data_IF_847936070677
#
_entry.id   IF_847936070677
#
_cell.length_a   1.000
_cell.length_b   1.000
_cell.length_c   1.000
_cell.angle_alpha   90.00
_cell.angle_beta   90.00
_cell.angle_gamma   90.00
#
_symmetry.space_group_name_H-M   'P 1'
#
loop_
_entity.id
_entity.type
_entity.pdbx_description
1 polymer ?
#
# COMPACT_ATOMS: atom_id res chain seq x y z
N UNK A 1 -20.48 6.60 12.99
CA UNK A 1 -20.21 5.19 12.05
C UNK A 1 -21.25 4.62 11.75
N UNK A 2 -22.08 4.05 10.76
CA UNK A 2 -23.46 3.26 11.08
C UNK A 2 -22.06 1.77 10.22
N UNK A 3 -21.83 0.93 11.49
CA UNK A 3 -21.77 -0.46 11.34
C UNK A 3 -21.88 -0.74 10.03
N UNK A 4 -20.77 -1.36 9.39
CA UNK A 4 -21.45 -2.43 7.97
C UNK A 4 -22.51 -3.35 8.62
N UNK A 5 -22.80 -4.19 9.54
CA UNK A 5 -22.96 -4.97 9.69
C UNK A 5 -24.85 -4.64 10.35
N UNK A 6 -25.00 -3.36 9.88
CA UNK A 6 -26.42 -2.62 10.52
C UNK A 6 -27.50 -2.27 9.11
N UNK A 7 -26.45 -2.72 7.51
CA UNK A 7 -27.58 -2.20 6.03
C UNK A 7 -27.76 -3.82 6.33
N UNK A 8 -29.16 -3.87 6.06
CA UNK A 8 -30.78 -4.61 5.73
C UNK A 8 -29.91 -4.87 4.11
N UNK A 9 -29.14 -5.81 3.72
CA UNK A 9 -28.49 -6.37 2.63
C UNK A 9 -27.13 -6.30 2.62
N UNK A 10 -26.32 -6.14 3.20
CA UNK A 10 -24.72 -6.16 2.82
C UNK A 10 -24.21 -7.01 4.04
N UNK A 11 -24.19 -8.18 3.59
CA UNK A 11 -23.35 -9.34 4.27
C UNK A 11 -21.82 -9.53 4.22
N UNK A 12 -21.24 -9.25 5.45
CA UNK A 12 -19.43 -9.55 5.34
C UNK A 12 -19.11 -11.05 5.00
N UNK A 13 -19.10 -11.80 3.90
CA UNK A 13 -19.33 -13.09 3.76
C UNK A 13 -17.26 -13.34 3.89
N UNK A 14 -16.93 -14.55 4.21
CA UNK A 14 -15.58 -15.15 4.05
C UNK A 14 -15.10 -14.74 2.47
N UNK A 15 -16.16 -14.94 1.85
CA UNK A 15 -15.42 -14.95 0.42
C UNK A 15 -15.50 -12.95 -0.21
N UNK A 16 -16.34 -12.61 0.19
CA UNK A 16 -15.82 -11.00 0.37
C UNK A 16 -15.28 -10.23 0.63
N UNK A 17 -15.01 -11.04 1.80
CA UNK A 17 -12.78 -10.30 2.76
C UNK A 17 -12.18 -11.05 1.76
N UNK A 18 -12.38 -11.63 1.24
CA UNK A 18 -11.09 -12.60 0.73
C UNK A 18 -11.08 -11.75 -0.83
N UNK A 19 -12.13 -11.59 -0.99
CA UNK A 19 -12.10 -10.98 -2.69
C UNK A 19 -11.00 -9.40 -2.29
N UNK A 20 -12.28 -8.71 -1.09
CA UNK A 20 -11.62 -7.55 -1.04
C UNK A 20 -10.22 -6.95 -0.27
N UNK A 21 -9.76 -8.25 0.21
CA UNK A 21 -7.80 -8.35 0.28
C UNK A 21 -7.29 -8.46 -1.24
N UNK A 22 -7.41 -9.24 -1.52
CA UNK A 22 -6.91 -9.58 -2.96
C UNK A 22 -6.82 -8.34 -3.83
N UNK A 23 -8.15 -7.59 -3.50
CA UNK A 23 -8.09 -6.33 -4.46
C UNK A 23 -7.75 -5.28 -4.06
N UNK A 24 -7.36 -5.24 -2.94
CA UNK A 24 -6.30 -4.46 -2.35
C UNK A 24 -4.92 -4.39 -2.36
N UNK A 25 -4.43 -5.81 -2.70
CA UNK A 25 -3.72 -5.59 -2.44
C UNK A 25 -2.77 -5.82 -4.42
N UNK A 26 -3.46 -6.25 -4.96
CA UNK A 26 -3.52 -5.74 -6.61
C UNK A 26 -3.04 -4.50 -6.63
N UNK A 27 -4.56 -3.56 -6.00
CA UNK A 27 -4.27 -2.06 -6.24
C UNK A 27 -2.73 -1.64 -5.89
N UNK A 28 -2.77 -2.04 -4.10
CA UNK A 28 -1.18 -1.81 -4.25
C UNK A 28 0.16 -1.97 -4.61
N UNK A 29 0.14 -3.52 -5.60
CA UNK A 29 0.91 -3.40 -6.29
C UNK A 29 1.03 -2.59 -7.82
N UNK A 30 -0.39 -2.05 -7.91
CA UNK A 30 0.02 -1.83 -9.65
C UNK A 30 0.29 -0.34 -9.09
N UNK A 31 0.05 0.33 -7.98
CA UNK A 31 -0.08 1.71 -7.34
C UNK A 31 1.90 2.02 -7.56
N UNK A 32 2.09 1.21 -6.50
CA UNK A 32 4.01 1.16 -6.59
C UNK A 32 4.48 0.94 -7.73
N UNK A 33 4.29 -0.08 -8.59
CA UNK A 33 5.10 -0.09 -9.96
C UNK A 33 4.25 1.09 -11.17
N UNK A 34 3.03 1.08 -11.25
CA UNK A 34 3.13 2.46 -11.67
C UNK A 34 3.83 3.81 -11.65
N UNK A 35 3.63 4.08 -10.65
CA UNK A 35 4.34 5.29 -10.56
C UNK A 35 5.99 5.42 -10.27
N UNK A 36 6.55 4.24 -10.10
CA UNK A 36 8.04 4.08 -10.40
C UNK A 36 8.12 4.06 -11.78
N UNK A 37 7.49 3.24 -12.86
CA UNK A 37 7.80 2.94 -14.40
C UNK A 37 7.43 4.74 -14.93
N UNK A 38 6.02 4.62 -14.83
CA UNK A 38 5.61 5.91 -15.93
C UNK A 38 6.45 7.07 -15.96
N UNK A 39 7.20 7.39 -15.00
CA UNK A 39 7.71 8.79 -15.11
C UNK A 39 9.32 8.28 -16.08
N UNK A 40 9.91 7.06 -16.34
CA UNK A 40 10.82 6.86 -17.08
C UNK A 40 10.64 6.04 -17.99
N UNK A 41 9.22 5.62 -18.19
CA UNK A 41 8.97 4.81 -19.67
C UNK A 41 9.86 5.24 -21.27
N UNK A 42 10.62 3.94 -21.64
CA UNK A 42 11.39 5.11 -22.77
C UNK A 42 9.82 4.77 -24.15
N UNK A 43 8.96 4.22 -23.93
CA UNK A 43 7.78 4.33 -24.70
C UNK A 43 6.66 5.18 -24.10
N UNK A 44 6.02 6.58 -24.51
CA UNK A 44 5.15 6.90 -23.76
C UNK A 44 4.08 6.17 -23.84
N UNK A 45 2.94 5.83 -22.65
CA UNK A 45 1.94 5.53 -22.55
C UNK A 45 2.22 4.14 -22.74
N UNK A 46 3.10 3.15 -22.28
CA UNK A 46 3.57 1.95 -22.26
C UNK A 46 3.04 0.93 -20.46
N UNK A 47 3.54 1.92 -19.84
CA UNK A 47 3.21 1.59 -18.76
C UNK A 47 1.75 1.35 -18.05
N UNK A 48 0.59 2.91 -18.62
CA UNK A 48 -0.51 2.96 -18.60
C UNK A 48 -1.02 1.67 -19.11
N UNK A 49 -0.46 1.68 -20.35
CA UNK A 49 -1.30 0.06 -21.14
C UNK A 49 -1.25 -1.07 -21.03
N UNK A 50 0.03 -0.99 -19.86
CA UNK A 50 0.45 -2.52 -19.55
C UNK A 50 -0.14 -2.54 -18.01
N UNK A 51 -0.43 -1.69 -17.30
CA UNK A 51 -1.61 -1.46 -16.40
C UNK A 51 -3.21 -2.15 -16.93
N UNK A 52 -3.87 -1.33 -17.10
CA UNK A 52 -4.91 -1.66 -18.08
C UNK A 52 -5.41 -2.74 -18.62
N UNK A 53 -4.00 -3.42 -19.10
CA UNK A 53 -4.13 -5.42 -19.70
C UNK A 53 -4.07 -5.56 -18.22
N UNK A 54 -3.67 -5.65 -16.86
CA UNK A 54 -3.74 -6.09 -16.01
C UNK A 54 -4.72 -6.04 -14.92
N UNK A 55 -5.28 -4.92 -15.08
CA UNK A 55 -6.29 -4.50 -14.42
C UNK A 55 -7.67 -5.03 -15.03
N UNK A 56 -7.77 -5.03 -16.48
CA UNK A 56 -8.81 -6.20 -16.85
C UNK A 56 -8.83 -7.64 -16.50
N UNK A 57 -7.56 -8.27 -16.49
CA UNK A 57 -7.25 -9.44 -15.64
C UNK A 57 -7.68 -9.48 -14.32
N UNK A 58 -7.39 -8.77 -13.58
CA UNK A 58 -7.16 -9.23 -12.21
C UNK A 58 -9.04 -8.47 -11.56
N UNK A 59 -9.35 -7.68 -12.14
CA UNK A 59 -11.03 -7.88 -12.12
C UNK A 59 -12.32 -8.88 -12.76
N UNK A 60 -11.87 -9.49 -13.54
CA UNK A 60 -11.84 -10.75 -14.13
C UNK A 60 -11.81 -11.85 -13.32
N UNK A 61 -10.75 -11.21 -12.59
CA UNK A 61 -10.25 -12.60 -11.18
C UNK A 61 -10.66 -12.53 -9.88
N UNK A 62 -11.02 -11.34 -9.83
CA UNK A 62 -11.02 -11.21 -8.65
C UNK A 62 -13.19 -11.03 -8.46
N UNK A 63 -14.23 -10.72 -9.64
CA UNK A 63 -15.29 -10.15 -10.10
C UNK A 63 -15.90 -12.04 -10.28
N UNK A 64 -15.18 -12.89 -11.02
CA UNK A 64 -15.71 -14.22 -11.59
C UNK A 64 -15.91 -15.27 -10.84
N UNK A 65 -14.92 -15.33 -9.79
CA UNK A 65 -15.33 -16.25 -8.69
C UNK A 65 -15.64 -16.25 -7.52
N UNK A 66 -16.70 -17.82 -7.09
CA UNK A 66 -17.29 -17.61 -5.78
C UNK A 66 -15.91 -17.72 -4.71
N UNK A 67 -15.07 -18.63 -5.15
CA UNK A 67 -13.57 -18.63 -4.14
C UNK A 67 -11.98 -18.64 -4.53
N UNK A 68 -11.58 -17.50 -4.42
CA UNK A 68 -10.55 -17.36 -5.34
C UNK A 68 -9.22 -18.14 -4.82
N UNK A 69 -8.29 -19.02 -5.75
CA UNK A 69 -7.42 -19.62 -5.91
C UNK A 69 -6.28 -18.42 -5.57
N UNK A 70 -5.78 -19.10 -3.88
CA UNK A 70 -4.65 -18.23 -3.17
C UNK A 70 -3.30 -18.33 -4.60
N UNK A 71 -3.26 -19.77 -4.80
CA UNK A 71 -1.91 -19.67 -6.15
C UNK A 71 -1.76 -19.17 -7.07
N UNK A 72 -3.29 -19.32 -7.86
CA UNK A 72 -3.38 -17.56 -8.71
C UNK A 72 -3.26 -16.83 -8.33
N UNK A 73 -3.75 -16.20 -7.50
CA UNK A 73 -3.12 -15.07 -6.63
C UNK A 73 -1.75 -14.51 -6.22
N UNK A 74 -0.87 -15.02 -5.67
CA UNK A 74 0.42 -15.73 -6.11
C UNK A 74 0.95 -15.09 -7.29
N UNK A 75 0.73 -16.40 -8.04
CA UNK A 75 1.43 -15.65 -9.68
C UNK A 75 0.92 -14.68 -9.97
N UNK A 76 -0.29 -14.59 -10.27
CA UNK A 76 -0.37 -12.92 -10.42
C UNK A 76 0.00 -11.80 -10.34
N UNK A 77 0.54 -11.54 -8.63
CA UNK A 77 1.00 -10.73 -8.16
C UNK A 77 2.35 -10.69 -8.46
N UNK A 78 3.39 -11.87 -8.48
CA UNK A 78 4.57 -11.98 -9.17
C UNK A 78 5.00 -11.96 -10.80
N UNK A 79 3.64 -12.04 -11.29
CA UNK A 79 4.04 -12.05 -13.26
C UNK A 79 3.45 -10.28 -13.28
N UNK A 80 2.87 -9.30 -12.24
CA UNK A 80 2.58 -7.96 -12.75
C UNK A 80 3.89 -7.02 -12.28
N UNK A 81 4.47 -7.76 -11.10
CA UNK A 81 5.83 -6.94 -11.09
C UNK A 81 6.53 -7.48 -11.68
N UNK A 82 6.74 -8.16 -12.52
CA UNK A 82 8.19 -8.62 -13.20
C UNK A 82 7.75 -8.08 -15.02
N UNK A 83 5.62 -8.20 -15.24
CA UNK A 83 6.05 -7.51 -16.44
C UNK A 83 6.46 -5.96 -16.48
N UNK A 84 6.00 -5.60 -15.11
CA UNK A 84 6.28 -3.82 -15.22
C UNK A 84 8.29 -3.77 -15.10
N UNK A 85 8.73 -4.34 -14.42
CA UNK A 85 10.58 -4.55 -13.85
C UNK A 85 10.53 -4.51 -15.29
N UNK A 86 10.09 -5.26 -16.66
CA UNK A 86 11.05 -5.73 -17.73
C UNK A 86 10.66 -4.35 -18.58
N UNK A 87 9.54 -3.23 -18.22
CA UNK A 87 9.46 -2.64 -19.11
C UNK A 87 10.47 -1.88 -19.50
N UNK A 88 10.91 -1.26 -21.10
CA UNK A 88 11.70 -0.31 -21.23
C UNK A 88 11.93 1.06 -20.55
N UNK A 89 13.05 1.85 -19.63
CA UNK A 89 13.01 2.94 -19.10
C UNK A 89 14.37 3.70 -19.43
N UNK A 90 14.42 5.11 -19.42
CA UNK A 90 15.30 5.45 -19.14
C UNK A 90 15.90 5.69 -18.25
N UNK A 91 17.52 5.85 -18.73
CA UNK A 91 18.54 6.10 -17.72
C UNK A 91 18.23 7.49 -16.52
N UNK A 92 17.32 8.18 -16.95
CA UNK A 92 17.08 9.40 -16.31
C UNK A 92 16.64 9.60 -14.95
N UNK A 93 17.60 10.92 -14.04
CA UNK A 93 17.20 11.35 -12.80
C UNK A 93 16.63 12.00 -12.53
N UNK A 94 15.55 11.31 -11.70
CA UNK A 94 14.12 12.40 -11.31
C UNK A 94 14.06 12.75 -9.92
N UNK A 95 13.87 13.74 -9.07
CA UNK A 95 13.69 14.16 -8.13
C UNK A 95 12.73 12.98 -7.42
N UNK A 96 12.69 12.44 -6.66
CA UNK A 96 11.46 11.18 -6.01
C UNK A 96 11.21 12.37 -4.99
N UNK A 97 9.50 12.18 -4.74
CA UNK A 97 9.28 12.88 -3.58
C UNK A 97 7.69 12.13 -3.38
N UNK A 98 7.78 11.84 -1.75
CA UNK A 98 7.03 10.90 -0.85
C UNK A 98 6.12 11.70 -0.59
N UNK A 99 4.79 10.62 -0.97
CA UNK A 99 3.07 11.40 -0.74
C UNK A 99 2.86 10.79 0.74
N UNK A 100 2.52 11.17 1.75
CA UNK A 100 2.17 10.69 2.82
C UNK A 100 1.07 11.61 3.41
N UNK A 101 0.28 11.02 4.36
CA UNK A 101 -0.85 11.76 4.87
C UNK A 101 -2.14 11.13 5.34
N UNK A 102 -3.08 12.12 5.60
CA UNK A 102 -4.31 10.82 6.08
C UNK A 102 -4.87 10.45 4.75
N UNK A 103 -5.54 9.21 5.14
CA UNK A 103 -5.64 8.61 4.59
C UNK A 103 -6.72 8.44 3.46
N UNK A 104 -7.48 9.25 3.86
CA UNK A 104 -8.89 9.78 2.60
C UNK A 104 -8.15 10.48 1.79
N UNK A 105 -7.33 11.42 1.94
CA UNK A 105 -6.87 12.60 0.84
C UNK A 105 -5.30 12.16 0.65
N UNK A 106 -4.96 11.33 1.14
CA UNK A 106 -3.20 10.33 0.00
C UNK A 106 -4.12 9.56 -1.52
N UNK A 107 -5.23 9.08 -0.93
CA UNK A 107 -5.54 8.27 -1.62
C UNK A 107 -6.99 8.03 -2.69
N UNK A 108 -7.31 9.55 -2.55
CA UNK A 108 -8.57 9.97 -3.00
C UNK A 108 -8.30 11.37 -4.43
N UNK A 109 -7.70 10.95 -5.15
CA UNK A 109 -6.89 12.11 -5.84
C UNK A 109 -7.59 13.55 -6.45
N UNK A 110 -8.95 13.19 -6.50
CA UNK A 110 -9.97 14.79 -6.17
C UNK A 110 -9.56 15.57 -4.86
N UNK A 111 -9.66 14.87 -3.84
CA UNK A 111 -9.41 15.62 -2.59
C UNK A 111 -7.76 15.79 -2.10
N UNK A 112 -6.90 15.04 -3.20
CA UNK A 112 -5.85 15.68 -2.72
C UNK A 112 -5.02 16.69 -4.67
N UNK A 113 -6.05 17.36 -5.23
CA UNK A 113 -5.97 17.91 -6.49
C UNK A 113 -4.84 17.36 -7.11
N UNK A 114 -5.37 15.76 -7.09
CA UNK A 114 -4.02 15.27 -8.55
C UNK A 114 -2.33 15.23 -8.14
N UNK A 115 -2.24 15.02 -6.75
CA UNK A 115 -0.95 15.45 -6.64
C UNK A 115 0.01 14.44 -7.22
N UNK A 116 -0.42 13.01 -7.68
CA UNK A 116 0.66 12.66 -8.29
C UNK A 116 1.17 13.00 -9.75
N UNK A 117 0.08 13.34 -10.54
CA UNK A 117 0.06 13.80 -12.25
C UNK A 117 0.53 15.03 -11.74
N UNK A 118 0.39 16.27 -10.75
CA UNK A 118 0.82 17.05 -10.83
C UNK A 118 2.25 17.09 -10.97
N UNK A 119 3.22 16.20 -9.46
CA UNK A 119 4.23 15.66 -9.53
C UNK A 119 4.87 15.19 -10.94
N UNK A 120 4.43 14.80 -11.35
CA UNK A 120 5.02 13.87 -12.82
C UNK A 120 5.20 14.68 -13.78
N UNK A 121 4.24 15.44 -13.97
CA UNK A 121 4.06 16.81 -14.90
C UNK A 121 4.87 17.65 -14.51
N UNK A 122 5.72 17.81 -13.67
CA UNK A 122 6.77 19.21 -13.08
C UNK A 122 8.29 18.21 -13.00
N UNK A 123 8.12 17.06 -13.99
CA UNK A 123 9.24 16.26 -13.70
C UNK A 123 9.64 15.23 -13.01
N UNK A 124 9.19 15.03 -11.56
CA UNK A 124 9.43 14.46 -10.40
C UNK A 124 8.67 12.55 -10.55
N UNK A 125 9.03 11.79 -10.11
CA UNK A 125 8.53 10.56 -9.65
C UNK A 125 7.92 10.68 -8.02
N UNK A 126 6.47 10.32 -8.03
CA UNK A 126 5.45 10.21 -7.00
C UNK A 126 5.83 8.98 -6.31
N UNK A 127 6.01 8.69 -4.77
CA UNK A 127 6.27 7.53 -4.34
C UNK A 127 5.29 7.43 -3.37
N UNK A 128 3.71 6.91 -3.23
CA UNK A 128 3.49 6.60 -1.87
C UNK A 128 3.00 5.46 -1.72
N UNK A 129 2.90 5.46 0.04
CA UNK A 129 2.97 3.78 0.59
C UNK A 129 1.72 3.22 0.49
N UNK A 130 1.79 1.81 0.76
CA UNK A 130 0.62 0.96 0.80
C UNK A 130 -0.95 1.41 1.43
N UNK A 131 -1.68 1.48 0.49
CA UNK A 131 -2.75 1.19 1.83
C UNK A 131 -3.38 -0.07 2.41
N UNK A 132 -2.57 -1.09 2.17
CA UNK A 132 -1.96 -2.29 3.46
C UNK A 132 -1.57 -1.80 4.72
N UNK A 133 -0.63 -0.78 4.82
CA UNK A 133 0.39 -0.07 5.90
C UNK A 133 -1.07 0.48 6.77
N UNK A 134 -1.87 1.17 6.39
CA UNK A 134 -2.77 1.65 7.10
C UNK A 134 -2.99 0.86 7.62
N UNK A 135 -3.86 -0.54 7.25
CA UNK A 135 -4.88 -1.59 8.02
C UNK A 135 -3.68 -2.11 9.14
N UNK A 136 -2.47 -2.14 8.59
CA UNK A 136 -1.35 -2.95 9.79
C UNK A 136 -1.04 -1.88 10.98
N UNK A 137 -1.57 -0.99 10.68
CA UNK A 137 -1.37 0.54 11.67
C UNK A 137 -2.45 0.51 12.60
N UNK A 138 -3.53 0.05 12.05
CA UNK A 138 -4.86 -0.39 12.78
C UNK A 138 -4.54 -1.22 13.71
N UNK A 139 -4.33 -2.82 13.05
CA UNK A 139 -3.83 -3.48 14.00
C UNK A 139 -2.77 -3.84 14.43
N UNK A 140 -1.82 -2.78 14.41
CA UNK A 140 -0.62 -2.28 15.53
C UNK A 140 -0.69 -1.74 16.75
N UNK A 141 -1.61 -1.07 16.45
CA UNK A 141 -1.99 0.37 17.44
C UNK A 141 -2.70 -0.60 18.67
N UNK A 142 -3.29 -1.88 18.22
CA UNK A 142 -3.66 -2.16 20.06
C UNK A 142 -2.81 -3.10 20.90
N UNK A 143 -1.67 -2.93 20.19
CA UNK A 143 -0.55 -3.06 21.06
C UNK A 143 -0.06 -2.05 22.13
N UNK A 144 -0.08 -1.00 21.64
CA UNK A 144 0.38 -0.04 22.68
C UNK A 144 -1.16 0.28 23.49
N UNK A 145 -2.38 0.14 22.70
CA UNK A 145 -3.79 0.22 23.52
C UNK A 145 -4.04 -0.83 24.81
N UNK A 146 -2.94 -2.18 24.81
CA UNK A 146 -3.09 -3.08 25.45
C UNK A 146 -2.51 -2.81 26.71
N UNK A 147 -1.00 -2.30 26.09
CA UNK A 147 0.33 -2.15 26.87
C UNK A 147 -0.26 -1.08 28.03
N UNK A 148 -0.76 0.09 27.66
CA UNK A 148 -0.90 1.36 28.36
C UNK A 148 -2.28 1.68 28.51
N UNK A 149 -3.51 1.34 27.69
CA UNK A 149 -4.64 2.27 27.73
C UNK A 149 -5.96 1.20 28.23
N UNK A 150 -5.29 0.07 28.66
CA UNK A 150 -6.47 -1.08 29.20
C UNK A 150 -6.97 -1.75 28.23
N UNK A 151 -6.74 -1.64 27.36
CA UNK A 151 -7.27 -2.55 26.10
C UNK A 151 -7.13 -4.34 26.61
N UNK A 152 -7.72 -5.47 25.73
CA UNK A 152 -7.56 -6.32 26.61
C UNK A 152 -6.48 -7.22 25.80
N UNK A 153 -5.89 -8.27 26.74
CA UNK A 153 -4.57 -9.30 26.18
C UNK A 153 -4.99 -10.29 24.56
N UNK A 154 -6.50 -10.21 25.08
CA UNK A 154 -7.03 -11.09 23.86
C UNK A 154 -7.01 -10.32 22.24
N UNK A 155 -7.61 -8.63 22.59
CA UNK A 155 -7.26 -7.55 21.48
C UNK A 155 -6.33 -7.45 20.38
N UNK A 156 -5.00 -7.43 21.26
CA UNK A 156 -3.75 -7.49 21.20
C UNK A 156 -3.42 -8.67 20.57
N UNK A 157 -4.20 -9.71 21.16
CA UNK A 157 -3.78 -11.09 20.40
C UNK A 157 -3.99 -11.48 19.13
N UNK A 158 -5.43 -11.33 19.06
CA UNK A 158 -6.57 -10.82 17.45
C UNK A 158 -5.83 -10.32 16.32
N UNK A 159 -5.24 -8.85 17.15
CA UNK A 159 -4.74 -8.03 15.65
C UNK A 159 -3.09 -8.46 15.21
N UNK A 160 -2.55 -8.99 16.40
CA UNK A 160 -1.36 -9.60 16.13
C UNK A 160 -0.77 -10.72 14.95
N UNK A 161 -2.30 -11.73 15.18
CA UNK A 161 -2.60 -12.68 14.25
C UNK A 161 -3.18 -11.81 12.86
N UNK A 162 -4.06 -10.76 12.92
CA UNK A 162 -4.32 -9.93 11.78
C UNK A 162 -2.93 -9.41 11.01
N UNK A 163 -2.22 -9.14 11.61
CA UNK A 163 -0.97 -8.67 11.33
C UNK A 163 -0.01 -9.97 10.50
N UNK A 164 0.18 -10.81 11.27
CA UNK A 164 0.84 -11.94 10.35
C UNK A 164 -0.08 -12.82 9.11
N UNK A 165 -1.57 -12.62 9.44
CA UNK A 165 -1.97 -12.73 8.04
C UNK A 165 -2.01 -11.74 6.58
N UNK A 166 -1.75 -11.07 7.13
CA UNK A 166 -1.70 -9.52 6.04
C UNK A 166 -0.61 -9.74 5.23
N UNK A 167 1.21 -9.74 6.67
CA UNK A 167 2.34 -10.10 5.82
C UNK A 167 2.55 -11.25 5.38
N UNK A 168 1.60 -12.50 5.63
CA UNK A 168 1.79 -13.82 4.70
C UNK A 168 1.12 -13.40 3.22
N UNK A 169 0.05 -12.87 3.39
CA UNK A 169 -0.72 -12.22 2.38
C UNK A 169 -0.09 -11.42 1.17
N UNK A 170 0.79 -10.80 1.29
CA UNK A 170 1.72 -9.95 0.41
C UNK A 170 3.09 -10.58 0.57
N UNK A 171 3.46 -11.50 0.95
CA UNK A 171 5.13 -12.32 0.88
C UNK A 171 5.82 -11.96 -0.39
N UNK A 172 4.55 -12.62 -1.27
CA UNK A 172 5.05 -13.47 -2.47
C UNK A 172 5.43 -12.05 -3.55
N UNK A 173 4.61 -10.70 -3.09
CA UNK A 173 4.59 -9.22 -4.07
C UNK A 173 6.40 -9.10 -3.65
N UNK A 174 6.44 -8.99 -1.73
CA UNK A 174 7.85 -8.55 -1.56
C UNK A 174 8.93 -9.32 -2.06
N UNK A 175 8.77 -10.72 -1.89
CA UNK A 175 10.15 -11.32 -2.18
C UNK A 175 10.17 -10.74 -3.61
N UNK A 176 9.05 -10.83 -4.41
CA UNK A 176 9.26 -10.38 -6.28
C UNK A 176 9.73 -8.98 -6.49
N UNK A 177 9.65 -8.14 -5.55
CA UNK A 177 9.92 -6.76 -4.98
C UNK A 177 11.21 -6.38 -4.80
N UNK A 178 11.77 -7.10 -4.11
CA UNK A 178 13.34 -7.57 -3.44
C UNK A 178 14.32 -8.29 -4.05
N UNK A 179 13.68 -8.89 -5.80
CA UNK A 179 14.60 -8.99 -6.58
C UNK A 179 14.42 -8.26 -7.84
N UNK A 180 13.90 -7.42 -8.11
CA UNK A 180 13.74 -6.22 -8.59
C UNK A 180 14.36 -5.47 -8.78
N UNK A 181 15.16 -5.01 -10.29
CA UNK A 181 15.86 -3.89 -10.26
C UNK A 181 15.48 -2.45 -9.81
N UNK A 182 14.05 -2.24 -10.07
CA UNK A 182 13.62 -0.85 -9.80
C UNK A 182 12.33 -0.59 -8.54
N UNK A 183 12.27 -1.60 -8.03
CA UNK A 183 10.95 -1.58 -6.55
C UNK A 183 11.79 -2.18 -5.86
N UNK A 184 11.32 -0.91 -4.82
CA UNK A 184 11.73 -1.60 -3.15
C UNK A 184 10.86 -2.16 -2.64
N UNK A 185 11.34 -3.41 -1.60
CA UNK A 185 9.90 -4.17 -0.90
C UNK A 185 9.56 -3.34 -0.17
N UNK A 186 8.37 -3.87 0.17
CA UNK A 186 7.41 -3.19 1.47
C UNK A 186 8.14 -3.18 2.65
N UNK A 187 7.92 -2.68 3.83
CA UNK A 187 8.49 -2.27 5.03
C UNK A 187 6.95 -3.72 5.98
N UNK A 188 8.12 -3.61 7.00
CA UNK A 188 7.21 -4.31 8.18
C UNK A 188 6.72 -3.09 8.81
N UNK A 189 5.48 -3.54 9.45
CA UNK A 189 5.08 -2.49 10.39
C UNK A 189 5.86 -2.29 11.54
N UNK A 190 5.83 -3.63 12.24
CA UNK A 190 6.63 -3.48 13.12
C UNK A 190 8.36 -1.96 12.73
N UNK A 191 8.89 -2.27 11.84
CA UNK A 191 10.13 -1.34 11.43
C UNK A 191 9.85 -0.48 11.34
N UNK A 192 8.74 -0.07 10.75
CA UNK A 192 7.91 1.19 10.91
C UNK A 192 7.76 1.70 12.08
N UNK A 193 6.73 1.38 12.93
CA UNK A 193 6.81 1.99 14.44
C UNK A 193 8.15 2.01 14.85
N UNK A 194 9.32 1.34 15.28
CA UNK A 194 10.52 1.58 15.75
C UNK A 194 10.98 2.91 14.71
N UNK A 195 10.87 2.72 13.48
CA UNK A 195 11.93 4.31 12.89
C UNK A 195 10.95 4.78 13.85
N UNK A 196 9.41 5.34 13.40
CA UNK A 196 8.80 6.49 14.38
C UNK A 196 9.00 6.55 15.73
N UNK A 197 9.17 5.73 16.90
CA UNK A 197 9.26 5.59 18.29
C UNK A 197 10.73 6.53 18.43
N UNK A 198 11.78 6.97 17.58
CA UNK A 198 12.68 7.61 17.50
C UNK A 198 12.38 9.53 17.66
N UNK A 199 11.04 9.60 17.19
CA UNK A 199 10.92 11.02 16.65
C UNK A 199 9.39 11.06 17.59
N UNK A 200 8.52 10.02 17.42
CA UNK A 200 7.29 10.24 18.34
C UNK A 200 6.82 8.67 18.56
N UNK A 201 6.17 9.25 20.26
CA UNK A 201 5.70 7.80 20.43
C UNK A 201 4.28 6.76 19.79
N UNK A 202 4.06 5.40 19.63
CA UNK A 202 3.24 4.92 18.61
C UNK A 202 1.98 5.24 19.54
N UNK A 203 2.12 5.90 20.65
CA UNK A 203 0.73 6.60 21.33
C UNK A 203 0.09 7.45 20.93
N UNK A 204 0.49 8.41 19.79
CA UNK A 204 0.25 9.08 18.90
C UNK A 204 -0.46 8.66 18.26
N UNK A 205 -1.73 7.96 18.39
CA UNK A 205 -2.79 7.24 17.54
C UNK A 205 -3.66 7.76 16.35
N UNK A 206 -4.03 9.45 16.57
CA UNK A 206 -4.55 9.96 15.75
C UNK A 206 -4.64 10.67 14.63
N UNK A 207 -5.48 11.07 13.70
CA UNK A 207 -4.56 11.28 12.17
C UNK A 207 -3.28 11.11 11.50
N UNK A 208 -3.27 9.58 11.28
CA UNK A 208 -2.29 8.49 11.10
C UNK A 208 -0.99 8.86 12.53
N UNK A 209 -0.74 10.29 12.79
CA UNK A 209 0.08 10.26 14.10
C UNK A 209 1.54 9.18 13.67
N UNK A 210 1.79 8.24 14.91
CA UNK A 210 3.41 7.73 14.74
C UNK A 210 3.25 7.40 13.32
N UNK A 211 2.30 6.65 12.41
CA UNK A 211 2.22 5.97 11.47
C UNK A 211 3.09 6.74 10.21
N UNK A 212 2.32 8.34 10.19
CA UNK A 212 2.76 9.09 9.03
C UNK A 212 4.52 9.45 9.27
N UNK A 213 4.41 9.49 10.65
CA UNK A 213 5.83 9.78 10.57
C UNK A 213 7.33 8.57 10.29
N UNK A 214 6.55 7.33 10.57
CA UNK A 214 7.38 6.61 10.26
C UNK A 214 7.27 6.11 8.70
N UNK A 215 6.37 6.21 7.67
CA UNK A 215 6.14 6.22 6.76
C UNK A 215 7.28 7.20 6.02
N UNK A 216 7.42 8.58 6.36
CA UNK A 216 8.40 9.14 6.18
C UNK A 216 9.37 9.51 6.29
N UNK A 217 10.25 8.81 7.81
CA UNK A 217 11.60 8.00 7.85
C UNK A 217 11.73 6.76 6.67
N UNK A 218 10.87 6.13 6.49
CA UNK A 218 10.93 4.89 5.69
C UNK A 218 11.54 5.75 3.87
N UNK A 219 10.44 6.57 3.93
CA UNK A 219 10.65 7.17 1.97
C UNK A 219 11.59 7.97 1.92
N UNK A 220 12.20 8.00 2.96
CA UNK A 220 14.22 9.03 3.27
C UNK A 220 14.64 8.14 3.22
N UNK A 221 14.70 6.48 3.52
CA UNK A 221 15.80 5.53 3.73
C UNK A 221 15.31 5.07 2.05
N UNK A 222 14.41 5.73 1.42
CA UNK A 222 14.46 4.83 0.00
C UNK A 222 15.10 5.87 -1.11
N UNK A 223 15.75 6.79 -0.27
CA UNK A 223 15.81 8.58 -0.98
C UNK A 223 14.40 8.99 -1.87
N UNK A 224 13.84 8.62 -1.48
CA UNK A 224 12.19 9.95 -1.63
C UNK A 224 13.09 10.96 -0.31
N UNK A 225 13.85 11.78 -0.80
CA UNK A 225 14.31 12.67 0.24
C UNK A 225 13.05 14.44 0.64
N UNK A 226 12.08 14.30 -0.63
CA UNK A 226 11.23 15.60 -0.42
C UNK A 226 9.93 14.75 -0.57
N UNK A 227 9.11 15.21 0.73
CA UNK A 227 7.88 14.57 1.16
C UNK A 227 6.62 15.73 1.05
N UNK A 228 5.80 15.55 0.68
CA UNK A 228 4.74 16.10 0.71
C UNK A 228 3.71 15.20 1.54
N UNK A 229 3.04 16.39 2.35
CA UNK A 229 1.99 16.24 3.25
C UNK A 229 0.74 16.27 3.34
N UNK A 230 0.00 15.24 2.73
CA UNK A 230 -1.27 15.57 2.45
C UNK A 230 -2.51 15.83 3.52
N UNK A 231 -2.76 16.83 4.00
CA UNK A 231 -3.96 16.68 5.52
C UNK A 231 -4.96 17.52 4.97
N UNK A 232 -6.12 17.10 5.59
CA UNK A 232 -7.40 18.17 5.22
C UNK A 232 -7.52 19.64 5.91
#
# INVERSE_FOLDING_TARGET
MVGLEKNPGFKLTPSLIQHGLYALEFGDIFMRCLYRVRPYEKVPGSANALHEKWKKRVIDFVGNTKILSHRKYRKMCRQIIRDFDNLPMTDEKKPRVGVVGEILVKFLPAANNYIVDLLESEGAEAVVPDLTDFLLYCCYNQNFKADYLGATAKSKRINNMLIRFFEWLRKDARDELAKSKHFEPTAYIQDLAKQAEHIVSCGNQTGEGWFLTGEMLELIAQGATNIVCAQP
#
